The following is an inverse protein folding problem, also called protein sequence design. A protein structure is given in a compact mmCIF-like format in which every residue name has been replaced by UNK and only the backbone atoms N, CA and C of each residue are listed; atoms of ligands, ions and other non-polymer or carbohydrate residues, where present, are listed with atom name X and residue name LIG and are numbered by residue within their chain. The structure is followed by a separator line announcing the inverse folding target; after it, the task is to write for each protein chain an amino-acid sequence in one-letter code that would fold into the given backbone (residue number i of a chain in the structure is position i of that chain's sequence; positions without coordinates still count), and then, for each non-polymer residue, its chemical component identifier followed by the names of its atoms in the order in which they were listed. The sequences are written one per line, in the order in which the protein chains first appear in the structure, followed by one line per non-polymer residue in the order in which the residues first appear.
data_IF_006062713771
#
_entry.id   IF_006062713771
#
_cell.length_a   1.000
_cell.length_b   1.000
_cell.length_c   1.000
_cell.angle_alpha   90.00
_cell.angle_beta   90.00
_cell.angle_gamma   90.00
#
_symmetry.space_group_name_H-M   'P 1'
#
loop_
_entity.id
_entity.type
_entity.pdbx_description
1 polymer ?
#
# COMPACT_ATOMS: atom_id res chain seq x y z
N UNK A 1 -2.48 31.41 13.66
CA UNK A 1 -2.47 30.04 14.40
C UNK A 1 -1.78 29.69 13.61
N UNK A 2 -0.39 28.94 13.16
CA UNK A 2 0.12 28.01 12.30
C UNK A 2 -0.46 26.46 11.91
N UNK A 3 -1.14 26.30 11.14
CA UNK A 3 -1.44 24.94 11.15
C UNK A 3 -0.27 23.88 11.53
N UNK A 4 -0.61 22.93 12.39
CA UNK A 4 0.01 21.73 13.01
C UNK A 4 0.88 21.20 12.03
N UNK A 5 0.20 20.24 11.02
CA UNK A 5 1.45 19.87 10.54
C UNK A 5 2.17 20.63 9.12
N UNK A 6 2.17 21.81 8.93
CA UNK A 6 3.16 23.00 8.44
C UNK A 6 4.43 23.33 9.92
N UNK A 7 3.88 23.46 10.98
CA UNK A 7 5.25 23.09 11.93
C UNK A 7 5.69 21.68 12.18
N UNK A 8 5.56 21.00 11.79
CA UNK A 8 5.75 19.44 11.91
C UNK A 8 6.40 19.13 10.68
N UNK A 9 6.50 19.45 9.84
CA UNK A 9 6.75 20.04 8.49
C UNK A 9 8.18 20.47 8.14
N UNK A 10 8.35 21.95 9.06
CA UNK A 10 9.80 22.48 9.13
C UNK A 10 10.75 22.00 10.03
N UNK A 11 10.28 21.34 11.27
CA UNK A 11 10.78 21.22 12.54
C UNK A 11 11.65 19.11 12.42
N UNK A 12 10.50 18.77 11.89
CA UNK A 12 10.98 17.12 12.15
C UNK A 12 10.97 16.48 10.54
N UNK A 13 10.12 17.05 9.88
CA UNK A 13 10.13 16.00 8.18
C UNK A 13 11.25 16.62 6.95
N UNK A 14 11.18 17.69 7.11
CA UNK A 14 12.18 18.53 6.12
C UNK A 14 13.48 17.67 6.38
N UNK A 15 14.29 18.35 8.04
CA UNK A 15 15.73 17.69 8.31
C UNK A 15 15.63 16.03 7.80
N UNK A 16 14.60 15.23 8.77
CA UNK A 16 14.58 13.64 7.92
C UNK A 16 14.90 13.76 6.29
N UNK A 17 13.98 14.57 5.55
CA UNK A 17 14.32 14.25 4.07
C UNK A 17 15.44 14.99 3.34
N UNK A 18 15.92 15.53 4.10
CA UNK A 18 17.72 16.00 3.68
C UNK A 18 18.42 15.10 4.08
N UNK A 19 18.01 14.64 5.31
CA UNK A 19 19.26 13.24 5.52
C UNK A 19 19.28 11.98 5.07
N UNK A 20 17.59 11.77 4.52
CA UNK A 20 17.37 10.49 3.60
C UNK A 20 18.18 10.63 2.40
N UNK A 21 17.85 11.72 1.86
CA UNK A 21 18.39 12.30 -0.10
C UNK A 21 19.47 13.03 0.02
N UNK A 22 20.17 13.06 0.84
CA UNK A 22 21.32 13.76 0.80
C UNK A 22 21.50 14.97 0.02
N UNK A 23 20.25 16.16 0.37
CA UNK A 23 20.07 17.50 -0.46
C UNK A 23 20.72 18.11 0.24
N UNK A 24 21.56 19.06 -0.80
CA UNK A 24 22.22 19.85 -0.74
C UNK A 24 21.90 21.31 0.27
N UNK A 25 20.67 21.43 -0.29
CA UNK A 25 19.87 22.78 0.23
C UNK A 25 18.66 22.77 0.65
N UNK A 26 18.22 23.05 1.56
CA UNK A 26 16.88 22.51 2.25
C UNK A 26 15.63 23.38 1.35
N UNK A 27 15.83 24.12 0.07
CA UNK A 27 15.10 24.40 -0.29
C UNK A 27 14.90 23.58 -1.63
N UNK A 28 15.90 22.39 -1.47
CA UNK A 28 15.49 20.72 -2.29
C UNK A 28 14.98 20.08 -1.76
N UNK A 29 14.22 20.40 -0.27
CA UNK A 29 13.84 19.20 0.52
C UNK A 29 12.09 19.70 -0.52
N UNK A 30 11.31 18.53 -0.48
CA UNK A 30 10.43 17.99 -0.97
C UNK A 30 8.78 19.25 -0.12
N UNK A 31 8.21 19.77 -0.76
CA UNK A 31 7.12 20.45 0.09
C UNK A 31 5.92 20.31 -0.85
N UNK A 32 4.70 20.40 0.09
CA UNK A 32 3.21 20.52 -0.33
C UNK A 32 2.93 22.09 -1.32
N UNK A 33 3.12 21.99 -2.35
CA UNK A 33 2.69 23.46 -3.01
C UNK A 33 1.40 23.70 -3.13
N UNK A 34 0.44 22.37 -3.68
CA UNK A 34 -1.17 22.63 -3.36
C UNK A 34 -1.97 21.76 -3.60
N UNK A 35 -3.02 21.55 -3.21
CA UNK A 35 -3.92 20.61 -3.13
C UNK A 35 -5.44 20.95 -4.28
N UNK A 36 -5.65 20.16 -4.99
CA UNK A 36 -6.48 20.60 -5.85
C UNK A 36 -7.57 19.35 -5.45
N UNK A 37 -8.99 19.97 -5.09
CA UNK A 37 -9.80 19.30 -5.10
C UNK A 37 -11.29 19.14 -6.09
N UNK A 38 -11.66 18.31 -6.62
CA UNK A 38 -12.49 18.26 -8.07
C UNK A 38 -13.86 17.64 -7.65
N UNK A 39 -14.84 18.22 -7.81
CA UNK A 39 -16.22 17.03 -8.16
C UNK A 39 -16.52 17.21 -9.54
N UNK A 40 -16.91 16.07 -10.42
CA UNK A 40 -17.70 16.02 -11.02
C UNK A 40 -19.09 15.80 -10.99
N UNK A 41 -19.95 16.54 -11.56
CA UNK A 41 -21.41 16.72 -11.66
C UNK A 41 -21.83 16.17 -12.71
N UNK A 42 -22.02 14.71 -13.54
CA UNK A 42 -22.48 15.08 -14.60
C UNK A 42 -23.91 15.15 -15.18
N UNK A 43 -24.55 15.03 -13.84
CA UNK A 43 -26.17 15.67 -13.86
C UNK A 43 -26.11 17.31 -13.89
N UNK A 44 -25.51 17.78 -13.58
CA UNK A 44 -25.14 19.66 -13.45
C UNK A 44 -26.04 19.98 -14.93
N UNK A 45 -25.72 19.17 -15.80
CA UNK A 45 -26.31 19.77 -17.35
C UNK A 45 -27.74 19.60 -17.38
N UNK A 46 -28.68 19.09 -16.49
CA UNK A 46 -29.86 18.73 -16.48
C UNK A 46 -30.43 19.40 -15.78
N UNK A 47 -30.14 20.21 -14.21
CA UNK A 47 -30.48 20.77 -12.98
C UNK A 47 -29.06 21.34 -12.16
N UNK A 48 -29.20 22.69 -12.45
CA UNK A 48 -28.30 23.94 -11.78
C UNK A 48 -28.69 23.92 -10.42
N UNK A 49 -29.36 23.11 -9.58
CA UNK A 49 -29.32 22.91 -8.07
C UNK A 49 -28.59 22.17 -7.72
N UNK A 50 -28.00 21.37 -8.21
CA UNK A 50 -27.44 20.05 -8.06
C UNK A 50 -26.33 20.35 -7.96
N UNK A 51 -25.87 21.18 -8.89
CA UNK A 51 -24.20 22.19 -9.18
C UNK A 51 -24.26 22.87 -7.90
N UNK A 52 -25.12 24.15 -7.70
CA UNK A 52 -25.08 24.99 -6.52
C UNK A 52 -24.69 24.21 -5.28
N UNK A 53 -25.30 22.95 -4.96
CA UNK A 53 -25.34 22.24 -3.53
C UNK A 53 -24.10 21.43 -3.78
N UNK A 54 -23.16 20.88 -4.61
CA UNK A 54 -22.20 20.28 -5.02
C UNK A 54 -21.37 21.48 -4.40
N UNK A 55 -21.12 22.68 -4.72
CA UNK A 55 -20.59 23.68 -4.72
C UNK A 55 -20.65 24.26 -3.23
N UNK A 56 -21.88 24.40 -3.05
CA UNK A 56 -22.08 24.40 -1.40
C UNK A 56 -20.87 23.27 -0.09
N UNK A 57 -21.11 22.01 -0.79
CA UNK A 57 -21.25 20.62 0.59
C UNK A 57 -19.61 21.01 -0.42
N UNK A 58 -19.00 21.42 -0.89
CA UNK A 58 -17.51 21.74 -1.10
C UNK A 58 -16.96 22.71 -0.65
N UNK A 59 -17.41 23.98 -0.59
CA UNK A 59 -17.08 25.25 0.02
C UNK A 59 -17.47 24.72 1.49
N UNK A 60 -17.81 24.01 2.07
CA UNK A 60 -17.80 23.94 3.31
C UNK A 60 -16.58 22.74 3.81
N UNK A 61 -16.69 21.49 2.93
CA UNK A 61 -14.85 21.01 3.12
C UNK A 61 -14.00 21.81 2.91
N UNK A 62 -13.90 22.69 2.25
CA UNK A 62 -12.27 23.34 1.59
C UNK A 62 -12.82 24.52 2.66
N UNK A 63 -13.48 24.96 3.39
CA UNK A 63 -13.75 26.26 3.64
C UNK A 63 -13.11 27.85 2.63
N UNK A 64 -13.70 27.24 1.45
CA UNK A 64 -12.83 28.49 0.08
C UNK A 64 -14.37 27.72 -1.10
N UNK A 65 -14.65 28.87 -1.38
CA UNK A 65 -15.77 29.04 -2.71
C UNK A 65 -15.52 28.71 -3.92
N UNK A 66 -15.92 27.18 -4.42
CA UNK A 66 -15.52 26.47 -5.56
C UNK A 66 -15.71 27.27 -6.66
N UNK A 67 -14.60 27.30 -7.61
CA UNK A 67 -14.77 27.25 -8.97
C UNK A 67 -15.48 26.65 -9.95
N UNK A 68 -16.74 27.21 -10.88
CA UNK A 68 -17.60 26.10 -11.71
C UNK A 68 -16.77 25.69 -12.91
N UNK A 69 -16.50 24.55 -13.40
CA UNK A 69 -15.77 23.85 -14.38
C UNK A 69 -16.61 24.02 -15.51
N UNK A 70 -16.23 24.26 -16.87
CA UNK A 70 -17.27 24.64 -18.29
C UNK A 70 -16.63 23.49 -18.88
N UNK A 71 -17.27 22.68 -19.39
CA UNK A 71 -16.87 21.90 -20.70
C UNK A 71 -15.84 22.86 -21.92
N UNK A 72 -14.86 22.68 -22.71
CA UNK A 72 -14.40 23.26 -23.33
C UNK A 72 -14.47 22.51 -24.80
N UNK A 73 -15.34 21.10 -25.30
CA UNK A 73 -15.63 20.84 -26.60
C UNK A 73 -17.06 20.03 -25.85
N UNK A 74 -17.27 20.61 -27.06
CA UNK A 74 -18.76 19.58 -27.50
C UNK A 74 -18.42 18.14 -27.95
N UNK A 75 -19.49 17.54 -27.04
CA UNK A 75 -19.27 15.63 -27.01
C UNK A 75 -20.82 15.61 -27.09
N UNK A 76 -21.17 14.75 -28.05
CA UNK A 76 -22.52 13.81 -28.25
C UNK A 76 -22.84 12.68 -27.31
N UNK A 77 -21.87 12.13 -27.04
CA UNK A 77 -22.26 11.17 -26.52
C UNK A 77 -22.30 11.12 -25.29
N UNK A 78 -21.52 12.29 -24.10
CA UNK A 78 -22.05 12.68 -23.22
C UNK A 78 -23.37 13.71 -22.88
N UNK A 79 -24.04 14.08 -24.14
CA UNK A 79 -24.24 15.11 -24.37
C UNK A 79 -24.39 16.37 -23.83
N UNK A 80 -23.06 16.93 -23.70
CA UNK A 80 -22.68 18.08 -23.30
C UNK A 80 -22.15 18.99 -24.82
N UNK A 81 -22.19 20.29 -24.40
CA UNK A 81 -22.25 21.38 -25.01
C UNK A 81 -20.87 22.23 -24.71
N UNK A 82 -20.25 23.06 -25.18
CA UNK A 82 -18.91 23.87 -24.88
C UNK A 82 -19.67 25.21 -23.87
N UNK A 83 -19.31 25.27 -23.48
CA UNK A 83 -19.41 26.21 -22.19
C UNK A 83 -20.34 26.14 -21.19
N UNK A 84 -21.14 24.45 -20.96
CA UNK A 84 -22.03 23.89 -20.24
C UNK A 84 -21.18 23.70 -18.42
N UNK A 85 -21.96 23.70 -17.54
CA UNK A 85 -21.10 23.51 -16.45
C UNK A 85 -21.01 22.10 -16.35
N UNK A 86 -20.31 21.34 -16.00
CA UNK A 86 -20.22 20.30 -15.92
C UNK A 86 -19.38 19.70 -13.88
N UNK A 87 -18.91 20.41 -13.48
CA UNK A 87 -18.45 20.10 -12.25
C UNK A 87 -18.40 21.33 -11.33
N UNK A 88 -17.41 20.79 -10.29
CA UNK A 88 -16.75 22.58 -9.01
C UNK A 88 -15.76 21.95 -9.36
N UNK A 89 -14.24 23.28 -8.67
CA UNK A 89 -13.10 22.41 -8.31
C UNK A 89 -12.64 23.84 -7.27
N UNK A 90 -12.05 23.21 -6.07
CA UNK A 90 -11.45 24.36 -5.65
C UNK A 90 -9.62 24.35 -5.45
N UNK A 91 -8.72 24.90 -5.34
CA UNK A 91 -7.74 24.31 -5.26
C UNK A 91 -7.21 25.70 -3.75
N UNK A 92 -6.32 24.45 -3.13
CA UNK A 92 -6.04 25.10 -1.70
C UNK A 92 -4.69 25.37 -1.71
N UNK A 93 -4.20 26.48 -1.15
CA UNK A 93 -2.61 26.77 -0.66
C UNK A 93 -2.15 26.87 0.36
N UNK A 94 -0.62 27.43 0.76
CA UNK A 94 -0.82 27.72 2.16
C UNK A 94 -0.83 26.83 3.22
N UNK A 95 -1.56 27.87 3.91
CA UNK A 95 -2.02 27.26 5.44
C UNK A 95 -3.61 26.59 4.82
N UNK A 96 -4.17 26.64 4.31
CA UNK A 96 -5.29 25.75 3.57
C UNK A 96 -5.36 24.65 3.71
N UNK A 97 -4.28 24.28 2.93
CA UNK A 97 -3.66 22.94 2.24
C UNK A 97 -3.27 22.10 3.23
N UNK A 98 -2.39 22.75 4.16
CA UNK A 98 -2.25 22.24 5.36
C UNK A 98 -3.13 21.56 6.36
N UNK A 99 -4.08 22.81 6.73
CA UNK A 99 -5.16 22.39 7.48
C UNK A 99 -6.65 21.42 7.09
N UNK A 100 -6.52 21.07 5.66
CA UNK A 100 -7.19 20.50 4.64
C UNK A 100 -6.55 19.07 4.71
N UNK A 101 -5.26 18.56 4.56
CA UNK A 101 -4.66 17.52 4.89
C UNK A 101 -4.50 17.09 5.99
N UNK A 102 -4.56 17.72 6.92
CA UNK A 102 -4.89 17.50 8.56
C UNK A 102 -5.73 16.64 8.83
N UNK A 103 -7.15 17.23 8.85
CA UNK A 103 -8.73 16.94 8.62
C UNK A 103 -8.94 15.50 7.67
N UNK A 104 -7.95 15.67 6.78
CA UNK A 104 -8.07 14.35 5.32
C UNK A 104 -7.65 13.24 6.17
N UNK A 105 -6.28 13.71 7.16
CA UNK A 105 -5.47 12.25 7.27
C UNK A 105 -6.05 11.78 8.91
N UNK A 106 -6.49 12.86 9.39
CA UNK A 106 -6.86 12.18 10.75
C UNK A 106 -8.18 12.14 10.97
N UNK A 107 -9.31 12.50 10.08
CA UNK A 107 -10.79 12.29 10.46
C UNK A 107 -11.40 11.94 9.17
N UNK A 108 -11.34 12.07 7.96
CA UNK A 108 -11.94 11.50 6.57
C UNK A 108 -11.84 10.11 6.58
N UNK A 109 -10.33 9.99 6.34
CA UNK A 109 -9.71 8.77 5.98
C UNK A 109 -10.02 7.57 6.88
N UNK A 110 -9.91 7.43 8.06
CA UNK A 110 -10.59 6.62 9.31
C UNK A 110 -11.84 6.03 8.93
N UNK A 111 -12.73 7.23 8.23
CA UNK A 111 -14.45 7.13 8.09
C UNK A 111 -14.60 6.57 6.89
N UNK A 112 -13.47 6.41 5.98
CA UNK A 112 -14.28 5.31 4.95
C UNK A 112 -14.56 3.95 5.29
N UNK A 113 -15.43 3.35 4.35
CA UNK A 113 -15.96 2.37 4.69
C UNK A 113 -15.36 1.31 3.97
N UNK A 114 -14.77 0.00 5.00
CA UNK A 114 -13.74 -0.56 4.15
C UNK A 114 -12.27 -0.07 4.28
N UNK A 115 -11.77 0.40 5.04
CA UNK A 115 -10.81 0.97 4.64
C UNK A 115 -9.54 0.12 4.40
N UNK A 116 -8.67 -0.25 3.39
CA UNK A 116 -7.53 -0.93 3.80
C UNK A 116 -5.98 -0.15 3.29
N UNK A 117 -6.22 1.12 3.76
CA UNK A 117 -4.69 1.47 3.13
C UNK A 117 -5.06 2.60 2.13
N UNK A 118 -4.46 3.13 1.64
CA UNK A 118 -4.07 4.27 0.33
C UNK A 118 -3.74 3.49 -0.92
N UNK A 119 -3.52 3.12 -1.91
CA UNK A 119 -2.75 2.85 -2.57
C UNK A 119 -1.63 3.54 -2.98
N UNK A 120 -0.49 3.38 -3.06
CA UNK A 120 0.99 3.86 -3.17
C UNK A 120 1.12 3.83 -4.44
N UNK A 121 0.41 3.28 -5.43
CA UNK A 121 0.82 3.34 -7.09
C UNK A 121 -0.30 3.94 -7.77
N UNK A 122 -1.01 4.96 -6.34
CA UNK A 122 -1.61 6.54 -7.11
C UNK A 122 -1.05 8.07 -7.23
N UNK A 123 0.53 7.02 -7.50
CA UNK A 123 1.60 8.21 -8.08
C UNK A 123 1.90 8.67 -9.92
N UNK A 124 1.66 9.58 -9.93
CA UNK A 124 1.71 10.26 -11.62
C UNK A 124 3.16 9.98 -12.09
N UNK A 125 4.14 9.44 -11.50
CA UNK A 125 5.63 9.53 -12.07
C UNK A 125 6.32 10.79 -12.11
N UNK A 126 5.89 11.68 -11.71
CA UNK A 126 6.58 13.34 -11.18
C UNK A 126 6.27 14.17 -9.93
N UNK A 127 5.90 12.67 -8.61
CA UNK A 127 5.92 12.79 -7.43
C UNK A 127 4.22 14.04 -7.11
N UNK A 128 3.69 13.48 -7.98
CA UNK A 128 1.92 14.20 -7.72
C UNK A 128 1.52 12.62 -7.32
N UNK A 129 0.51 12.98 -6.18
CA UNK A 129 -0.67 11.81 -5.72
C UNK A 129 -1.96 12.50 -5.96
N UNK A 130 -2.79 11.21 -6.52
CA UNK A 130 -4.04 11.34 -6.97
C UNK A 130 -4.55 10.39 -5.94
N UNK A 131 -6.01 10.66 -5.27
CA UNK A 131 -6.62 9.76 -4.71
C UNK A 131 -8.03 10.04 -4.73
N UNK A 132 -9.10 9.17 -5.04
CA UNK A 132 -10.81 8.93 -5.18
C UNK A 132 -11.82 8.91 -4.39
N UNK A 133 -12.00 9.51 -3.48
CA UNK A 133 -13.33 9.64 -2.78
C UNK A 133 -14.51 9.11 -3.24
N UNK A 134 -15.45 8.11 -2.89
CA UNK A 134 -16.44 7.71 -3.13
C UNK A 134 -17.32 8.86 -2.84
N UNK A 135 -17.40 8.72 -1.73
CA UNK A 135 -18.68 9.33 -1.41
C UNK A 135 -18.35 10.60 0.03
N UNK A 136 -18.94 11.82 -0.23
CA UNK A 136 -18.23 13.31 0.46
C UNK A 136 -18.66 13.16 1.95
N UNK A 137 -19.55 12.14 2.27
CA UNK A 137 -19.84 12.01 3.89
C UNK A 137 -19.04 11.45 4.76
N UNK A 138 -17.74 11.12 4.26
CA UNK A 138 -16.31 11.15 5.16
C UNK A 138 -15.75 12.14 6.20
N UNK A 139 -16.70 13.24 5.58
CA UNK A 139 -15.93 14.65 6.20
C UNK A 139 -17.50 14.80 7.25
N UNK A 140 -16.56 15.16 8.43
CA UNK A 140 -17.60 15.50 9.36
C UNK A 140 -18.93 16.96 9.61
N UNK A 141 -18.33 17.76 9.06
CA UNK A 141 -18.60 19.14 8.28
C UNK A 141 -20.03 19.05 7.13
N UNK A 142 -19.75 17.65 6.63
CA UNK A 142 -21.34 17.29 5.75
C UNK A 142 -21.92 17.08 6.63
N UNK A 143 -23.19 17.57 6.59
CA UNK A 143 -24.43 17.09 7.61
C UNK A 143 -25.24 16.11 6.57
N UNK A 144 -25.40 14.59 6.67
CA UNK A 144 -26.08 13.46 6.51
C UNK A 144 -27.53 13.87 6.06
N UNK A 145 -28.21 14.76 6.86
CA UNK A 145 -29.77 14.66 6.58
C UNK A 145 -29.89 16.11 5.31
N UNK A 146 -29.03 16.40 5.12
CA UNK A 146 -28.67 18.03 4.05
C UNK A 146 -28.68 17.25 2.72
N UNK A 147 -27.90 16.08 2.89
CA UNK A 147 -27.79 15.35 1.20
C UNK A 147 -28.60 15.29 0.33
N UNK A 148 -28.52 16.04 -0.80
CA UNK A 148 -29.61 15.22 -1.59
C UNK A 148 -29.23 13.85 -2.60
N UNK A 149 -27.88 14.19 -3.03
CA UNK A 149 -27.02 12.43 -3.41
C UNK A 149 -25.88 12.29 -2.92
N UNK A 150 -25.16 11.04 -2.99
CA UNK A 150 -23.77 10.85 -2.24
C UNK A 150 -23.02 10.86 -4.07
N UNK A 151 -21.97 12.07 -4.03
CA UNK A 151 -20.96 12.67 -4.49
C UNK A 151 -19.86 11.76 -4.85
N UNK A 152 -18.73 11.83 -5.65
CA UNK A 152 -17.74 11.09 -5.42
C UNK A 152 -16.74 12.88 -5.54
N UNK A 153 -15.30 12.66 -4.94
CA UNK A 153 -14.69 13.68 -4.60
C UNK A 153 -13.40 13.21 -5.40
N UNK A 154 -12.56 13.87 -6.31
CA UNK A 154 -10.57 13.88 -6.72
C UNK A 154 -9.99 14.32 -6.30
N UNK A 155 -9.29 14.28 -5.00
CA UNK A 155 -8.32 14.96 -4.37
C UNK A 155 -6.48 14.63 -4.98
N UNK A 156 -6.27 15.84 -5.36
CA UNK A 156 -4.83 15.23 -6.07
C UNK A 156 -3.57 16.68 -5.13
N UNK A 157 -3.16 15.99 -4.41
CA UNK A 157 -1.60 16.60 -3.94
C UNK A 157 -0.53 16.69 -5.00
N UNK A 158 -0.34 18.22 -5.11
CA UNK A 158 0.90 18.46 -5.63
C UNK A 158 1.92 19.10 -5.01
N UNK A 159 2.91 18.25 -5.16
CA UNK A 159 4.35 18.14 -4.56
C UNK A 159 4.93 18.89 -5.34
N UNK A 160 6.81 19.34 -4.58
CA UNK A 160 7.37 19.83 -5.62
C UNK A 160 8.61 18.61 -5.31
N UNK A 161 8.81 17.80 -5.25
CA UNK A 161 9.08 16.43 -5.49
C UNK A 161 9.46 16.15 -6.90
N UNK A 162 10.64 15.32 -7.37
CA UNK A 162 10.99 15.65 -8.96
C UNK A 162 10.65 13.63 -9.19
N UNK A 163 10.51 12.84 -7.99
CA UNK A 163 10.09 11.12 -8.42
C UNK A 163 8.88 10.81 -7.14
N UNK A 164 8.30 10.00 -7.58
CA UNK A 164 7.40 9.36 -6.91
C UNK A 164 8.13 8.63 -5.37
N UNK A 165 9.04 8.12 -5.35
CA UNK A 165 10.13 7.97 -4.42
C UNK A 165 9.96 9.45 -2.84
N UNK A 166 10.65 10.03 -3.55
CA UNK A 166 10.32 11.47 -2.75
C UNK A 166 8.74 11.70 -2.36
N UNK A 167 7.87 11.98 -3.15
CA UNK A 167 6.89 12.22 -2.70
C UNK A 167 6.49 11.27 -2.15
N UNK A 168 6.18 9.81 -2.03
CA UNK A 168 5.67 8.76 -0.95
C UNK A 168 6.41 8.96 0.46
N UNK A 169 7.75 9.58 0.58
CA UNK A 169 8.50 9.59 2.09
C UNK A 169 8.16 10.45 2.34
N UNK A 170 7.02 11.46 1.41
CA UNK A 170 7.50 13.24 2.08
C UNK A 170 5.48 12.59 2.92
N UNK A 171 5.16 12.06 2.14
CA UNK A 171 3.27 11.75 2.38
C UNK A 171 3.59 11.10 3.78
N UNK A 172 3.92 9.92 3.51
CA UNK A 172 4.20 8.91 3.91
C UNK A 172 5.18 9.83 5.69
N UNK A 173 5.80 11.03 5.87
CA UNK A 173 6.10 10.96 7.26
C UNK A 173 5.28 12.20 7.55
N UNK A 174 4.22 12.59 6.51
CA UNK A 174 3.02 13.42 6.98
C UNK A 174 2.21 12.49 7.61
N UNK A 175 2.12 11.04 7.74
CA UNK A 175 1.26 10.21 8.09
C UNK A 175 0.05 10.02 7.81
N UNK A 176 0.49 9.91 6.08
CA UNK A 176 -0.90 9.30 5.76
C UNK A 176 -0.88 7.63 5.27
N UNK A 177 -1.69 7.24 5.54
CA UNK A 177 -2.01 5.64 6.06
C UNK A 177 -2.21 4.86 4.24
N UNK A 178 -0.80 4.59 3.81
CA UNK A 178 -0.86 3.88 3.08
C UNK A 178 -0.96 2.32 3.02
N UNK A 179 -0.95 1.66 2.26
CA UNK A 179 -1.63 0.32 2.19
C UNK A 179 -0.03 -0.28 1.63
N UNK A 180 0.14 -1.42 2.22
CA UNK A 180 1.99 -1.83 2.73
C UNK A 180 2.09 -2.29 1.42
N UNK A 181 0.89 -2.68 0.03
CA UNK A 181 1.12 -3.77 -1.05
C UNK A 181 1.88 -2.16 -2.26
N UNK A 182 2.78 -2.10 -2.74
CA UNK A 182 2.72 -1.64 -3.94
C UNK A 182 3.90 -0.30 -4.26
N UNK A 183 4.71 0.08 -2.85
CA UNK A 183 5.62 0.70 -2.60
C UNK A 183 6.05 1.63 -3.90
N UNK A 184 6.19 2.79 -4.34
CA UNK A 184 7.44 3.14 -5.70
C UNK A 184 8.71 3.05 -5.17
N UNK A 185 9.29 2.13 -5.49
CA UNK A 185 10.79 2.05 -5.13
C UNK A 185 10.69 0.96 -4.68
N UNK A 186 10.04 0.16 -3.67
CA UNK A 186 10.24 -0.65 -2.67
C UNK A 186 10.47 -2.00 -3.79
N UNK A 187 10.63 -3.28 -2.93
CA UNK A 187 10.41 -4.60 -3.63
C UNK A 187 9.60 -4.75 -4.01
N UNK A 188 8.87 -5.65 -5.00
CA UNK A 188 7.95 -5.59 -5.61
C UNK A 188 7.08 -7.07 -4.89
N UNK A 189 6.14 -7.20 -4.51
CA UNK A 189 5.00 -7.77 -4.20
C UNK A 189 5.68 -9.44 -4.29
N UNK A 190 6.26 -9.33 -5.58
CA UNK A 190 7.17 -10.61 -5.81
C UNK A 190 8.83 -10.82 -5.19
N UNK A 191 9.10 -9.72 -4.84
CA UNK A 191 10.81 -9.52 -4.47
C UNK A 191 10.78 -9.84 -3.06
N UNK A 192 9.34 -9.23 -2.35
CA UNK A 192 8.49 -9.48 -0.52
C UNK A 192 8.18 -10.98 -0.25
N UNK A 193 7.56 -11.19 -1.18
CA UNK A 193 7.30 -12.82 -0.83
C UNK A 193 8.99 -13.75 -0.62
N UNK A 194 9.33 -13.48 -2.34
CA UNK A 194 10.77 -14.26 -2.01
C UNK A 194 12.04 -13.82 -0.62
N UNK A 195 11.96 -12.43 -0.05
CA UNK A 195 12.46 -12.30 0.65
C UNK A 195 11.95 -12.60 1.66
N UNK A 196 10.52 -12.75 1.97
CA UNK A 196 10.15 -13.83 2.89
C UNK A 196 10.50 -15.21 2.99
N UNK A 197 10.12 -15.63 2.24
CA UNK A 197 10.26 -17.09 1.40
C UNK A 197 12.05 -17.39 1.87
N UNK A 198 12.37 -16.73 1.18
CA UNK A 198 13.91 -17.00 1.81
C UNK A 198 14.33 -16.58 3.49
N UNK A 199 14.09 -15.99 3.52
CA UNK A 199 14.07 -15.62 5.41
C UNK A 199 13.30 -16.89 6.43
N UNK A 200 12.36 -17.63 5.61
CA UNK A 200 11.53 -18.44 6.20
C UNK A 200 12.64 -20.12 6.46
N UNK A 201 12.85 -20.25 4.41
CA UNK A 201 14.43 -20.89 4.94
C UNK A 201 15.44 -21.06 5.63
N UNK A 202 16.01 -20.16 5.67
CA UNK A 202 17.24 -19.48 6.59
C UNK A 202 16.69 -19.76 7.98
N UNK A 203 15.69 -19.60 8.14
CA UNK A 203 15.76 -19.70 9.77
C UNK A 203 15.08 -21.53 10.08
N UNK A 204 14.33 -22.11 8.54
CA UNK A 204 14.22 -23.57 8.95
C UNK A 204 15.77 -24.25 8.56
N UNK A 205 16.51 -23.66 8.04
CA UNK A 205 18.05 -24.65 8.57
C UNK A 205 18.67 -24.01 9.64
N UNK A 206 18.84 -23.06 9.89
CA UNK A 206 19.57 -22.55 11.39
C UNK A 206 18.64 -23.38 12.42
N UNK A 207 16.98 -23.67 12.28
CA UNK A 207 16.51 -24.28 13.23
C UNK A 207 17.10 -25.83 13.39
N UNK A 208 17.42 -26.31 11.94
CA UNK A 208 17.74 -27.72 11.47
C UNK A 208 18.89 -27.96 12.15
N UNK A 209 19.95 -27.05 11.47
CA UNK A 209 21.71 -27.02 11.96
C UNK A 209 21.73 -26.97 14.11
N UNK A 210 20.75 -25.92 14.49
CA UNK A 210 20.56 -26.36 15.86
C UNK A 210 20.58 -27.50 16.39
N UNK A 211 19.06 -28.34 15.89
CA UNK A 211 18.70 -29.38 16.35
C UNK A 211 19.31 -30.41 16.11
N UNK A 212 20.36 -30.51 14.98
CA UNK A 212 21.62 -31.32 15.13
C UNK A 212 22.58 -31.79 15.55
N UNK A 213 22.95 -30.39 15.83
CA UNK A 213 24.14 -29.74 17.21
C UNK A 213 23.85 -30.47 18.27
N UNK A 214 22.29 -30.08 18.36
CA UNK A 214 21.68 -30.75 20.08
C UNK A 214 21.85 -32.19 20.21
N UNK A 215 21.40 -33.11 18.78
CA UNK A 215 21.68 -34.23 18.94
C UNK A 215 23.05 -34.66 18.70
N UNK A 216 23.99 -33.92 18.34
CA UNK A 216 25.57 -34.71 18.64
C UNK A 216 25.98 -33.97 20.25
N UNK A 217 25.59 -33.12 20.89
CA UNK A 217 25.65 -32.56 21.80
C UNK A 217 25.22 -33.86 23.20
N UNK A 218 24.31 -34.36 22.79
CA UNK A 218 23.47 -35.45 23.32
C UNK A 218 23.72 -36.34 23.23
N UNK A 219 24.39 -36.87 21.82
CA UNK A 219 25.39 -38.45 21.59
C UNK A 219 26.43 -38.06 22.32
N UNK A 220 27.44 -36.85 22.02
CA UNK A 220 28.66 -36.74 22.93
C UNK A 220 28.43 -37.03 24.93
N UNK A 221 27.97 -36.34 25.17
CA UNK A 221 27.17 -36.31 26.73
C UNK A 221 26.64 -37.44 27.10
N UNK A 222 26.10 -38.51 26.32
CA UNK A 222 25.53 -39.69 26.76
C UNK A 222 25.52 -40.88 25.35
N UNK A 223 26.91 -41.54 25.31
CA UNK A 223 27.09 -42.28 24.41
C UNK A 223 26.79 -44.02 24.21
N UNK A 224 25.97 -44.13 25.66
CA UNK A 224 25.49 -45.58 26.20
C UNK A 224 24.01 -45.30 25.35
N UNK A 225 23.30 -44.78 24.93
CA UNK A 225 21.86 -44.77 24.74
C UNK A 225 22.05 -44.75 23.14
N UNK A 226 23.03 -44.54 22.53
CA UNK A 226 23.18 -44.30 21.00
C UNK A 226 23.84 -45.27 20.29
N UNK A 227 24.79 -46.48 21.22
CA UNK A 227 25.45 -47.14 20.71
C UNK A 227 24.22 -48.60 20.01
N UNK A 228 24.73 -48.69 18.39
CA UNK A 228 24.08 -49.63 17.50
C UNK A 228 23.79 -50.97 17.95
N UNK A 229 22.98 -51.66 18.43
CA UNK A 229 22.59 -52.65 18.34
C UNK A 229 23.58 -54.08 17.53
N UNK A 230 24.37 -54.24 17.91
CA UNK A 230 25.49 -55.21 17.70
C UNK A 230 24.76 -55.92 16.13
N UNK A 231 24.70 -56.64 15.40
CA UNK A 231 24.12 -57.82 14.05
C UNK A 231 24.37 -58.97 14.83
N UNK A 232 23.27 -59.92 15.57
CA UNK A 232 23.32 -60.90 16.01
C UNK A 232 24.40 -61.97 14.46
N UNK A 233 25.42 -62.72 14.52
CA UNK A 233 25.98 -63.21 13.98
C UNK A 233 25.06 -64.34 13.85
N UNK A 234 24.11 -65.05 12.82
CA UNK A 234 23.54 -65.97 12.10
C UNK A 234 24.54 -67.08 12.51
N UNK A 235 24.32 -67.95 13.57
CA UNK A 235 24.92 -69.35 13.86
C UNK A 235 23.94 -70.26 13.25
N UNK A 236 25.44 -71.58 12.58
CA UNK A 236 24.24 -72.40 11.53
C UNK A 236 23.39 -73.41 11.83
N UNK A 237 22.50 -74.20 11.82
CA UNK A 237 21.93 -75.42 11.84
C UNK A 237 22.55 -76.10 10.41
N UNK A 238 23.79 -77.01 11.22
CA UNK A 238 23.74 -78.35 10.23
C UNK A 238 22.80 -78.98 10.78
N UNK A 239 21.86 -79.67 9.73
CA UNK A 239 21.17 -81.05 9.95
C UNK A 239 20.52 -81.94 8.37
N UNK A 240 21.05 -82.83 8.38
CA UNK A 240 21.13 -84.12 7.81
C UNK A 240 20.55 -84.29 6.43
N UNK A 241 21.38 -84.49 5.19
CA UNK A 241 21.15 -85.66 4.32
C UNK A 241 19.47 -85.96 3.72
N UNK A 242 19.38 -86.43 2.54
CA UNK A 242 18.87 -87.46 1.67
C UNK A 242 18.36 -86.78 0.39
N UNK A 243 17.83 -86.87 -0.76
CA UNK A 243 18.23 -87.99 -1.16
C UNK A 243 18.15 -87.88 -2.94
N UNK A 244 18.52 -88.59 -3.89
CA UNK A 244 18.65 -88.63 -5.11
C UNK A 244 17.53 -88.07 -6.22
N UNK A 245 17.99 -87.86 -7.30
CA UNK A 245 17.39 -87.36 -8.66
C UNK A 245 18.04 -86.53 -9.49
N UNK A 246 18.10 -87.26 -10.77
CA UNK A 246 18.47 -87.00 -12.39
C UNK A 246 18.74 -85.74 -12.76
N UNK A 247 19.28 -85.27 -13.98
CA UNK A 247 18.93 -84.07 -14.90
C UNK A 247 18.28 -84.19 -15.98
N UNK A 248 17.64 -83.51 -16.05
CA UNK A 248 17.01 -83.29 -17.20
C UNK A 248 16.90 -81.22 -18.01
N UNK A 249 17.26 -81.41 -19.15
CA UNK A 249 17.41 -80.35 -20.19
C UNK A 249 15.95 -79.68 -20.34
N UNK A 250 15.74 -78.37 -20.60
CA UNK A 250 14.75 -78.07 -21.31
C UNK A 250 15.22 -76.49 -21.37
N UNK A 251 15.32 -76.26 -23.03
CA UNK A 251 15.03 -75.07 -24.04
C UNK A 251 13.96 -73.83 -23.82
N UNK A 252 14.32 -72.85 -24.37
CA UNK A 252 12.97 -72.45 -24.98
C UNK A 252 12.12 -71.63 -24.39
N UNK A 253 11.55 -70.44 -24.29
CA UNK A 253 11.03 -69.68 -24.99
C UNK A 253 10.75 -68.47 -24.36
#
# INVERSE_FOLDING_TARGET
MAARLKERYAQEIRPRLMERFGYSTPMQAPQIQKITLNMGVGDAKQDSNVLDAAGEQLAIIAGQRPNVRRARKSIAQFKVREGMPVGVSVTLRGQRSYEFLDRLMSVAIPRIRDFRGLSPRSFDGRGNYSLGIREQIIFPEIDYDAIDQVRGLDVTITTSASSDEEAFVLLEAFGMPFSREGRPGGPTAEEEEAAEEEHRREEARARAEAEQAALEQLKEENPEAYAKPEPEPEEGEEGEAGEAGEPQSGEES
#
